data_IF_994302129574
#
_entry.id   IF_994302129574
#
_cell.length_a   1.000
_cell.length_b   1.000
_cell.length_c   1.000
_cell.angle_alpha   90.00
_cell.angle_beta   90.00
_cell.angle_gamma   90.00
#
_symmetry.space_group_name_H-M   'P 1'
#
loop_
_entity.id
_entity.type
_entity.pdbx_description
1 polymer ?
#
# COMPACT_ATOMS: atom_id res chain seq x y z
N UNK A 1 10.41 5.53 -12.81
CA UNK A 1 9.57 6.36 -12.93
C UNK A 1 8.09 6.13 -12.40
N UNK A 2 7.74 6.32 -10.76
CA UNK A 2 6.34 5.82 -10.50
C UNK A 2 5.04 6.29 -11.63
N UNK A 3 5.70 7.73 -12.21
CA UNK A 3 4.73 8.47 -12.93
C UNK A 3 4.31 7.09 -14.03
N UNK A 4 5.57 6.71 -15.01
CA UNK A 4 4.96 6.05 -16.08
C UNK A 4 3.90 4.58 -15.71
N UNK A 5 4.54 4.40 -14.90
CA UNK A 5 3.39 3.01 -14.07
C UNK A 5 2.20 3.76 -13.77
N UNK A 6 1.71 4.96 -13.25
CA UNK A 6 0.91 5.57 -13.42
C UNK A 6 -0.59 5.54 -14.62
N UNK A 7 0.13 6.32 -15.52
CA UNK A 7 -0.11 6.40 -16.74
C UNK A 7 -0.66 5.08 -17.25
N UNK A 8 0.33 3.67 -17.41
CA UNK A 8 -0.18 2.67 -17.79
C UNK A 8 -1.09 1.85 -17.00
N UNK A 9 -1.67 2.45 -15.27
CA UNK A 9 -2.49 1.57 -15.10
C UNK A 9 -3.79 2.45 -14.82
N UNK A 10 -3.83 3.67 -15.38
CA UNK A 10 -4.71 5.05 -15.79
C UNK A 10 -5.92 4.16 -16.29
N UNK A 11 -6.15 4.11 -17.64
CA UNK A 11 -7.18 3.69 -18.79
C UNK A 11 -7.35 1.74 -17.75
N UNK A 12 -7.19 0.96 -17.34
CA UNK A 12 -7.86 -0.47 -16.59
C UNK A 12 -8.31 0.53 -15.55
N UNK A 13 -7.40 1.09 -14.62
CA UNK A 13 -8.64 2.13 -13.50
C UNK A 13 -9.48 2.76 -13.84
N UNK A 14 -9.84 3.34 -15.42
CA UNK A 14 -11.01 3.96 -16.07
C UNK A 14 -12.07 2.86 -15.93
N UNK A 15 -11.56 1.92 -16.51
CA UNK A 15 -12.71 0.85 -16.87
C UNK A 15 -13.37 0.25 -15.94
N UNK A 16 -12.31 0.12 -14.56
CA UNK A 16 -12.85 -0.69 -13.59
C UNK A 16 -13.86 0.59 -12.84
N UNK A 17 -13.36 1.86 -12.78
CA UNK A 17 -14.36 2.80 -12.41
C UNK A 17 -15.51 2.79 -12.83
N UNK A 18 -15.52 2.63 -13.75
CA UNK A 18 -16.80 2.96 -15.23
C UNK A 18 -17.80 1.58 -14.63
N UNK A 19 -16.96 0.26 -14.78
CA UNK A 19 -18.32 -0.89 -14.76
C UNK A 19 -18.21 -0.98 -13.12
N UNK A 20 -17.53 -0.30 -11.91
CA UNK A 20 -18.21 -0.98 -10.59
C UNK A 20 -18.73 0.53 -10.17
N UNK A 21 -19.43 1.82 -10.79
CA UNK A 21 -20.08 3.00 -10.70
C UNK A 21 -21.27 2.16 -10.09
N UNK A 22 -21.61 3.08 -9.23
CA UNK A 22 -22.97 2.74 -8.48
C UNK A 22 -24.10 3.96 -9.23
N UNK A 23 -25.02 2.45 -8.81
CA UNK A 23 -26.32 2.94 -9.78
C UNK A 23 -26.91 4.50 -9.20
N UNK A 24 -26.57 5.17 -8.24
CA UNK A 24 -27.29 6.18 -7.81
C UNK A 24 -26.12 6.65 -6.87
N UNK A 25 -25.22 8.03 -7.53
CA UNK A 25 -24.40 8.57 -6.87
C UNK A 25 -24.79 9.72 -5.32
N UNK A 26 -26.17 9.41 -4.97
CA UNK A 26 -26.58 9.55 -3.94
C UNK A 26 -26.44 8.69 -2.79
N UNK A 27 -25.90 7.46 -3.09
CA UNK A 27 -25.69 6.61 -2.72
C UNK A 27 -24.23 6.39 -1.77
N UNK A 28 -23.39 7.49 -2.35
CA UNK A 28 -22.28 7.54 -1.59
C UNK A 28 -22.23 8.78 -0.38
N UNK A 29 -21.93 8.24 0.96
CA UNK A 29 -21.70 9.18 1.67
C UNK A 29 -20.51 10.41 1.57
N UNK A 30 -20.91 11.48 2.47
CA UNK A 30 -19.94 12.14 2.07
C UNK A 30 -18.86 11.73 2.97
N UNK A 31 -18.68 11.20 3.88
CA UNK A 31 -17.38 10.03 4.48
C UNK A 31 -16.61 9.48 3.40
N UNK A 32 -17.36 9.00 2.33
CA UNK A 32 -16.06 7.99 1.26
C UNK A 32 -15.47 9.35 0.47
N UNK A 33 -16.47 10.63 -0.08
CA UNK A 33 -15.23 11.51 0.07
C UNK A 33 -14.41 11.83 -0.02
N UNK A 34 -14.64 12.80 1.39
CA UNK A 34 -13.25 13.24 2.40
C UNK A 34 -12.43 11.72 3.15
N UNK A 35 -12.42 10.45 2.40
CA UNK A 35 -11.77 9.89 2.59
C UNK A 35 -11.27 9.46 1.34
N UNK A 36 -11.71 9.77 0.04
CA UNK A 36 -10.97 9.49 -0.86
C UNK A 36 -10.05 10.76 -1.30
N UNK A 37 -10.44 11.60 -0.75
CA UNK A 37 -9.76 12.86 -0.96
C UNK A 37 -8.47 13.01 0.33
N UNK A 38 -8.39 12.34 1.12
CA UNK A 38 -7.65 12.11 2.28
C UNK A 38 -6.53 11.41 1.66
N UNK A 39 -7.02 10.05 1.37
CA UNK A 39 -5.90 9.03 0.56
C UNK A 39 -5.54 9.74 -0.31
N UNK A 40 -5.86 10.38 -1.36
CA UNK A 40 -4.74 11.03 -2.75
C UNK A 40 -4.26 12.20 -2.40
N UNK A 41 -4.59 13.03 -1.40
CA UNK A 41 -3.99 14.27 -1.13
C UNK A 41 -2.77 13.84 -0.14
N UNK A 42 -3.30 13.49 1.23
CA UNK A 42 -2.05 13.05 2.29
C UNK A 42 -1.47 12.30 2.17
N UNK A 43 -1.60 11.01 1.82
CA UNK A 43 -1.13 9.72 1.61
C UNK A 43 -0.26 9.56 0.55
N UNK A 44 -1.15 9.40 -0.38
CA UNK A 44 -0.22 9.31 -1.62
C UNK A 44 0.75 10.32 -2.46
N UNK A 45 -0.37 11.94 -2.39
CA UNK A 45 0.41 12.96 -3.02
C UNK A 45 1.21 13.57 -2.08
N UNK A 46 0.73 14.14 -1.22
CA UNK A 46 1.84 14.38 0.56
C UNK A 46 2.96 13.19 0.72
N UNK A 47 2.47 12.34 0.90
CA UNK A 47 3.39 11.22 1.61
C UNK A 47 4.41 10.58 0.67
N UNK A 48 4.20 10.88 -0.78
CA UNK A 48 5.32 10.83 -2.19
C UNK A 48 6.33 11.81 -1.80
N UNK A 49 6.45 12.74 -1.50
CA UNK A 49 7.31 13.87 -1.04
C UNK A 49 8.10 13.43 -0.01
N UNK A 50 7.56 13.27 1.33
CA UNK A 50 8.51 12.40 2.34
C UNK A 50 9.05 11.69 1.64
N UNK A 51 8.16 10.70 1.23
CA UNK A 51 9.39 9.13 1.00
C UNK A 51 10.31 9.71 -0.33
N UNK A 52 10.48 10.69 -1.20
CA UNK A 52 11.13 11.14 -1.79
C UNK A 52 13.00 11.65 -0.94
N UNK A 53 12.59 12.71 -0.21
CA UNK A 53 12.93 13.34 0.70
C UNK A 53 13.94 11.82 1.64
N UNK A 54 13.34 11.66 1.77
CA UNK A 54 13.47 9.89 2.62
C UNK A 54 13.88 8.59 1.86
N UNK A 55 14.09 9.07 0.62
CA UNK A 55 15.05 7.92 -0.07
C UNK A 55 16.51 8.83 -0.50
N UNK A 56 16.68 10.11 -0.43
CA UNK A 56 17.32 10.84 -0.77
C UNK A 56 18.32 10.95 0.57
N UNK A 57 17.93 11.00 1.80
CA UNK A 57 18.51 11.28 2.93
C UNK A 57 19.16 9.83 3.53
N UNK A 58 18.35 8.68 3.78
CA UNK A 58 18.30 7.80 4.33
C UNK A 58 18.76 6.44 3.18
N UNK A 59 19.31 6.38 2.07
CA UNK A 59 19.42 5.73 0.89
C UNK A 59 17.94 4.27 0.72
N UNK A 60 18.22 4.01 -0.37
CA UNK A 60 17.28 3.04 -1.21
C UNK A 60 17.16 1.50 0.11
N UNK A 61 18.48 1.30 0.32
CA UNK A 61 18.20 -0.02 0.95
C UNK A 61 17.85 0.41 2.56
N UNK A 62 18.02 1.18 2.74
CA UNK A 62 17.52 1.23 4.64
C UNK A 62 16.13 1.33 4.55
N UNK A 63 15.39 2.62 2.94
CA UNK A 63 14.09 2.77 2.94
C UNK A 63 13.12 1.16 2.92
N UNK A 64 13.99 0.30 2.32
CA UNK A 64 13.99 -0.99 1.84
C UNK A 64 13.52 -1.56 2.42
N UNK A 65 14.61 -1.78 3.64
CA UNK A 65 14.10 -2.54 5.08
C UNK A 65 13.14 -2.01 5.75
N UNK A 66 12.88 -1.02 5.91
CA UNK A 66 11.82 0.00 6.85
C UNK A 66 10.44 -0.86 5.89
N UNK A 67 10.07 -0.51 4.74
CA UNK A 67 8.90 -1.40 4.08
C UNK A 67 8.69 -2.71 4.20
N UNK A 68 10.01 -3.61 4.65
CA UNK A 68 9.88 -4.85 5.18
C UNK A 68 9.08 -4.83 6.52
N UNK A 69 9.50 -3.59 7.32
CA UNK A 69 8.93 -3.76 8.34
C UNK A 69 7.55 -3.48 8.54
N UNK A 70 7.42 -2.20 8.12
CA UNK A 70 5.71 -1.96 7.69
C UNK A 70 4.41 -3.13 7.69
N UNK A 71 5.20 -3.78 6.61
CA UNK A 71 4.04 -4.81 6.74
C UNK A 71 3.43 -5.80 7.96
N UNK A 72 4.35 -5.66 8.61
CA UNK A 72 4.33 -6.05 10.00
C UNK A 72 3.69 -5.18 11.37
N UNK A 73 3.98 -3.70 11.02
CA UNK A 73 3.39 -3.25 11.63
C UNK A 73 1.87 -2.40 11.16
N UNK A 74 1.47 -3.13 10.15
CA UNK A 74 0.29 -2.84 9.11
C UNK A 74 -0.54 -4.05 9.82
N UNK A 75 -0.02 -5.01 9.68
CA UNK A 75 -0.75 -5.85 10.20
C UNK A 75 -1.01 -6.15 11.90
N UNK A 76 0.19 -5.67 12.78
CA UNK A 76 -0.20 -5.29 13.95
C UNK A 76 -1.24 -4.40 14.30
N UNK A 77 -1.15 -3.25 13.53
CA UNK A 77 -1.83 -2.10 13.83
C UNK A 77 -3.39 -2.35 13.64
N UNK A 78 -4.01 -3.16 12.03
CA UNK A 78 -5.03 -3.68 12.23
C UNK A 78 -5.72 -4.90 13.07
N UNK A 79 -4.93 -5.57 13.62
CA UNK A 79 -5.00 -6.25 14.66
C UNK A 79 -5.76 -5.92 16.00
N UNK A 80 -4.71 -4.45 16.09
CA UNK A 80 -5.21 -3.63 17.35
C UNK A 80 -6.26 -2.95 16.98
N UNK A 81 -6.51 -1.65 16.39
CA UNK A 81 -7.50 -1.19 15.63
C UNK A 81 -8.35 -1.40 15.25
N UNK A 82 -8.58 -2.44 14.23
CA UNK A 82 -9.43 -2.85 14.11
C UNK A 82 -10.37 -3.83 14.19
N UNK A 83 -9.71 -4.74 15.13
CA UNK A 83 -10.00 -5.65 16.11
C UNK A 83 -9.89 -7.19 15.08
N UNK A 84 -9.76 -7.44 13.52
CA UNK A 84 -9.31 -8.27 12.94
C UNK A 84 -8.58 -8.79 13.27
N UNK A 85 -9.13 -10.68 13.43
CA UNK A 85 -8.70 -11.83 13.74
C UNK A 85 -7.27 -11.66 12.97
N UNK A 86 -6.19 -11.79 13.13
CA UNK A 86 -5.19 -12.32 12.49
C UNK A 86 -5.13 -13.58 12.54
N UNK A 87 -5.24 -14.09 11.34
CA UNK A 87 -5.68 -15.53 11.15
C UNK A 87 -4.28 -16.19 11.34
N UNK A 88 -3.99 -17.15 11.56
CA UNK A 88 -2.61 -18.48 11.44
C UNK A 88 -1.83 -18.23 9.93
N UNK A 89 -3.02 -18.23 9.71
CA UNK A 89 -2.63 -18.25 7.75
C UNK A 89 -1.80 -16.88 7.15
N UNK A 90 -2.13 -15.57 8.00
CA UNK A 90 -2.14 -14.65 7.65
C UNK A 90 -0.42 -14.04 8.12
N UNK A 91 -0.18 -14.48 9.41
CA UNK A 91 1.28 -14.87 9.63
C UNK A 91 2.18 -16.11 9.11
N UNK A 92 1.65 -17.16 9.07
CA UNK A 92 2.07 -17.95 7.85
C UNK A 92 2.59 -17.63 6.57
N UNK A 93 1.64 -17.24 5.82
CA UNK A 93 1.99 -16.66 4.56
C UNK A 93 3.00 -15.39 4.80
N UNK A 94 2.98 -14.36 5.67
CA UNK A 94 3.62 -13.69 5.76
C UNK A 94 5.33 -14.08 6.31
N UNK A 95 5.48 -15.07 6.99
CA UNK A 95 6.59 -15.60 7.17
C UNK A 95 6.85 -16.64 5.96
N UNK A 96 6.54 -16.90 5.18
CA UNK A 96 6.72 -17.72 3.85
C UNK A 96 7.09 -16.88 2.82
N UNK A 97 7.06 -15.46 2.87
CA UNK A 97 7.16 -14.52 2.20
C UNK A 97 8.41 -13.67 2.76
N UNK A 98 8.63 -14.06 3.93
CA UNK A 98 10.13 -13.11 4.69
C UNK A 98 11.20 -14.63 3.98
N UNK A 99 10.59 -16.19 4.22
CA UNK A 99 11.52 -16.79 4.11
C UNK A 99 11.93 -16.88 2.67
N UNK A 100 10.96 -16.89 1.72
CA UNK A 100 11.15 -16.41 -0.02
C UNK A 100 12.42 -15.27 -0.08
N UNK A 101 11.94 -14.19 0.62
CA UNK A 101 12.48 -13.09 0.09
C UNK A 101 14.35 -12.85 0.45
N UNK A 102 14.50 -13.77 1.88
CA UNK A 102 16.02 -14.30 3.30
C UNK A 102 16.37 -14.97 1.40
N UNK A 103 15.99 -16.06 1.27
CA UNK A 103 16.29 -17.31 0.38
C UNK A 103 16.67 -16.62 -1.11
N UNK A 104 15.97 -15.32 -2.05
CA UNK A 104 16.13 -14.67 -3.18
C UNK A 104 17.39 -13.47 -3.22
N UNK A 105 17.45 -13.41 -1.44
CA UNK A 105 18.79 -11.79 -1.58
C UNK A 105 19.96 -13.16 -1.04
N UNK A 106 20.11 -14.71 -0.70
CA UNK A 106 20.97 -15.19 -0.97
C UNK A 106 21.35 -15.97 -1.92
N UNK A 107 20.61 -16.21 -2.86
CA UNK A 107 20.93 -16.80 -4.29
C UNK A 107 20.98 -15.50 -5.35
N UNK A 108 20.79 -14.35 -5.17
CA UNK A 108 20.93 -13.21 -6.23
C UNK A 108 21.95 -12.33 -5.44
N UNK A 109 22.96 -12.75 -5.00
CA UNK A 109 24.19 -12.37 -4.55
C UNK A 109 25.27 -13.36 -4.92
#
# INVERSE_FOLDING_TARGET
>A
MISWALIMALPFMLVASWMTRPASWGAISPSAWIALGYVSLFSMLIGFIFWYKGLAAGGIAAVGQLQLLQQFFGLGLAAALLHETVSPLMLAVTLGVILCVIGSRKFGS
#
